data_IF_208136051481
#
_entry.id   IF_208136051481
#
_cell.length_a   1.000
_cell.length_b   1.000
_cell.length_c   1.000
_cell.angle_alpha   90.00
_cell.angle_beta   90.00
_cell.angle_gamma   90.00
#
_symmetry.space_group_name_H-M   'P 1'
#
loop_
_entity.id
_entity.type
_entity.pdbx_description
1 polymer ?
#
# COMPACT_ATOMS: atom_id res chain seq x y z
N UNK A 1 61.40 27.85 -16.66
CA UNK A 1 61.90 26.62 -16.98
C UNK A 1 61.83 26.11 -15.34
N UNK A 2 60.47 25.25 -15.63
CA UNK A 2 61.05 23.87 -14.86
C UNK A 2 60.92 23.77 -13.40
N UNK A 3 59.90 23.58 -12.69
CA UNK A 3 58.68 22.37 -12.60
C UNK A 3 58.93 21.92 -11.10
N UNK A 4 58.09 22.19 -10.13
CA UNK A 4 58.03 21.46 -8.62
C UNK A 4 57.05 20.93 -8.80
N UNK A 5 57.40 19.43 -9.30
CA UNK A 5 56.05 18.47 -9.52
C UNK A 5 55.41 18.17 -8.01
N UNK A 6 54.12 18.19 -7.75
CA UNK A 6 53.25 18.14 -6.62
C UNK A 6 53.52 16.45 -6.50
N UNK A 7 53.63 16.15 -5.40
CA UNK A 7 53.44 14.98 -4.89
C UNK A 7 51.81 14.47 -5.08
N UNK A 8 51.03 13.51 -5.68
CA UNK A 8 49.64 13.30 -5.73
C UNK A 8 49.58 12.51 -3.88
N UNK A 9 49.08 12.46 -3.47
CA UNK A 9 48.61 12.11 -2.18
C UNK A 9 47.78 10.66 -2.53
N UNK A 10 48.46 9.48 -1.83
CA UNK A 10 47.77 8.39 -2.27
C UNK A 10 46.47 8.73 -1.12
N UNK A 11 45.53 7.21 -2.28
CA UNK A 11 44.16 7.51 -1.50
C UNK A 11 44.61 6.21 -0.69
N UNK A 12 43.80 6.97 0.63
CA UNK A 12 43.81 5.87 2.04
C UNK A 12 42.40 5.32 1.39
N UNK A 13 42.84 3.63 1.68
CA UNK A 13 41.61 2.48 1.45
C UNK A 13 40.93 2.60 2.69
N UNK A 14 40.08 2.80 2.54
CA UNK A 14 38.74 3.11 3.73
C UNK A 14 38.91 1.62 4.26
N UNK A 15 39.12 1.85 5.58
CA UNK A 15 38.98 0.44 6.92
C UNK A 15 37.39 0.02 6.39
N UNK A 16 37.49 -1.50 6.03
CA UNK A 16 36.37 -1.82 6.57
C UNK A 16 35.98 -1.96 7.93
N UNK A 17 34.72 -1.29 8.72
CA UNK A 17 33.94 -1.11 10.18
C UNK A 17 32.51 -2.34 9.98
N UNK A 18 32.38 -3.06 10.77
CA UNK A 18 30.99 -3.69 11.31
C UNK A 18 30.46 -3.19 12.50
N UNK A 19 29.58 -2.17 11.99
CA UNK A 19 29.16 -1.58 13.59
C UNK A 19 29.77 -0.81 14.71
N UNK A 20 30.71 -0.59 13.89
CA UNK A 20 31.89 0.41 15.02
C UNK A 20 33.32 -0.13 15.00
N UNK A 21 33.43 -1.31 14.64
CA UNK A 21 34.34 -2.26 15.16
C UNK A 21 35.30 -2.34 14.25
N UNK A 22 36.51 -2.78 13.84
CA UNK A 22 37.33 -2.71 12.62
C UNK A 22 37.45 -4.30 12.58
N UNK A 23 37.45 -4.72 11.31
CA UNK A 23 38.02 -5.95 10.89
C UNK A 23 39.02 -6.75 11.73
N UNK A 24 40.29 -6.21 12.42
CA UNK A 24 41.50 -6.66 12.83
C UNK A 24 41.15 -7.35 14.08
N UNK A 25 39.93 -5.81 14.95
CA UNK A 25 39.52 -6.01 16.04
C UNK A 25 38.25 -7.24 16.18
N UNK A 26 37.54 -7.51 14.87
CA UNK A 26 36.27 -8.72 15.12
C UNK A 26 36.71 -9.82 14.90
N UNK A 27 38.06 -10.02 14.88
CA UNK A 27 39.27 -11.12 14.27
C UNK A 27 39.73 -11.78 16.30
N UNK A 28 39.95 -10.55 16.71
CA UNK A 28 40.65 -10.51 18.47
C UNK A 28 39.39 -11.27 19.14
N UNK A 29 38.36 -10.75 18.75
CA UNK A 29 37.05 -10.72 20.04
C UNK A 29 36.47 -11.98 20.27
N UNK A 30 36.60 -12.38 21.38
CA UNK A 30 35.44 -13.49 21.55
C UNK A 30 34.15 -13.78 20.79
N UNK A 31 33.72 -15.21 20.80
CA UNK A 31 32.54 -15.43 20.52
C UNK A 31 31.17 -14.83 21.39
N UNK A 32 31.36 -14.47 22.70
CA UNK A 32 30.32 -13.63 23.39
C UNK A 32 29.89 -12.31 23.01
N UNK A 33 31.24 -11.60 22.72
CA UNK A 33 31.51 -10.27 22.59
C UNK A 33 30.83 -9.78 20.77
N UNK A 34 31.49 -10.69 20.01
CA UNK A 34 30.42 -10.90 18.89
C UNK A 34 29.34 -10.95 18.77
N UNK A 35 29.11 -11.76 19.26
CA UNK A 35 27.37 -12.47 19.67
C UNK A 35 26.08 -11.05 19.96
N UNK A 36 27.46 -10.03 20.71
CA UNK A 36 26.44 -8.82 21.35
C UNK A 36 26.24 -7.38 19.85
N UNK A 37 27.23 -7.84 18.79
CA UNK A 37 27.61 -6.72 17.96
C UNK A 37 26.23 -7.47 16.86
N UNK A 38 25.58 -8.64 16.93
CA UNK A 38 24.74 -9.09 15.72
C UNK A 38 23.43 -8.93 15.86
N UNK A 39 22.71 -8.62 14.80
CA UNK A 39 20.90 -7.94 15.10
C UNK A 39 20.52 -9.14 15.79
N UNK A 40 18.99 -9.06 16.37
CA UNK A 40 18.43 -9.87 17.23
C UNK A 40 18.19 -11.11 16.39
N UNK A 41 17.94 -10.89 15.25
CA UNK A 41 17.86 -12.83 14.76
C UNK A 41 18.91 -13.62 14.87
N UNK A 42 20.12 -13.14 14.26
CA UNK A 42 21.24 -13.63 14.22
C UNK A 42 21.71 -14.21 16.00
N UNK A 43 21.61 -13.23 16.92
CA UNK A 43 22.28 -12.99 18.02
C UNK A 43 21.19 -14.32 18.69
N UNK A 44 19.87 -14.97 18.52
CA UNK A 44 19.40 -15.41 18.76
C UNK A 44 19.57 -17.26 18.22
N UNK A 45 20.22 -17.30 17.07
CA UNK A 45 20.81 -18.46 16.31
C UNK A 45 22.30 -18.44 17.45
N UNK A 46 23.21 -18.06 17.40
CA UNK A 46 24.16 -18.06 17.87
C UNK A 46 24.05 -18.19 19.55
N UNK A 47 23.09 -17.65 20.22
CA UNK A 47 22.26 -18.24 21.30
C UNK A 47 21.97 -19.77 21.60
N UNK A 48 21.65 -19.94 20.32
CA UNK A 48 21.45 -21.77 20.42
C UNK A 48 22.49 -22.59 20.90
N UNK A 49 23.72 -22.03 20.42
CA UNK A 49 24.65 -23.20 19.46
C UNK A 49 24.88 -23.25 18.39
N UNK A 50 26.41 -23.53 17.74
CA UNK A 50 26.36 -24.03 16.37
C UNK A 50 26.14 -25.14 16.37
N UNK A 51 25.40 -26.43 15.59
CA UNK A 51 25.45 -27.55 15.79
C UNK A 51 26.59 -28.15 14.75
N UNK A 52 26.85 -29.44 15.11
CA UNK A 52 28.05 -30.03 14.71
C UNK A 52 28.38 -30.17 13.39
N UNK A 53 27.38 -29.79 12.71
CA UNK A 53 27.24 -29.56 11.15
C UNK A 53 28.32 -28.22 10.83
N UNK A 54 27.90 -27.35 11.64
CA UNK A 54 28.27 -26.10 11.24
C UNK A 54 29.70 -25.64 11.86
N UNK A 55 30.24 -26.23 12.91
CA UNK A 55 31.46 -26.68 13.53
C UNK A 55 32.58 -27.52 12.92
N UNK A 56 32.11 -28.40 12.15
CA UNK A 56 32.59 -29.02 11.00
C UNK A 56 33.36 -28.31 9.38
N UNK A 57 32.15 -27.52 9.28
CA UNK A 57 32.25 -26.61 8.45
C UNK A 57 33.29 -25.42 8.99
N UNK A 58 33.36 -24.69 9.68
CA UNK A 58 34.81 -24.14 10.33
C UNK A 58 36.10 -24.54 10.07
N UNK A 59 36.10 -26.22 10.36
CA UNK A 59 37.13 -26.89 10.55
C UNK A 59 37.83 -26.92 9.44
N UNK A 60 36.73 -27.49 8.37
CA UNK A 60 37.14 -27.60 7.09
C UNK A 60 38.03 -26.22 6.32
N UNK A 61 37.20 -25.21 6.23
CA UNK A 61 37.22 -23.91 6.24
C UNK A 61 39.02 -23.38 6.79
N UNK A 62 39.32 -23.46 8.07
CA UNK A 62 40.43 -23.30 8.74
C UNK A 62 41.46 -23.95 8.05
N UNK A 63 41.23 -25.78 7.70
CA UNK A 63 42.23 -26.23 6.98
C UNK A 63 42.63 -26.18 5.34
N UNK A 64 41.28 -25.58 4.99
CA UNK A 64 41.48 -25.15 3.64
C UNK A 64 42.28 -23.28 3.47
N UNK A 65 42.08 -23.22 4.04
CA UNK A 65 43.14 -21.29 4.24
C UNK A 65 44.41 -21.80 4.98
N UNK A 66 44.98 -22.80 5.74
CA UNK A 66 46.15 -23.47 5.69
C UNK A 66 46.80 -23.62 4.73
N UNK A 67 46.26 -24.54 3.99
CA UNK A 67 46.81 -25.30 3.23
C UNK A 67 47.18 -24.89 1.72
N UNK A 68 46.23 -23.27 1.66
CA UNK A 68 46.59 -22.29 0.95
C UNK A 68 47.95 -21.88 0.26
N UNK A 69 49.14 -21.72 -0.51
CA UNK A 69 49.99 -21.37 -0.60
C UNK A 69 49.62 -19.36 -0.95
N UNK A 70 50.95 -18.93 -0.21
CA UNK A 70 50.69 -17.35 0.05
C UNK A 70 50.40 -16.77 -1.18
N UNK A 71 49.58 -15.72 -1.17
CA UNK A 71 49.04 -14.81 -2.35
C UNK A 71 47.84 -15.68 -2.87
N UNK A 72 47.65 -16.58 -2.72
CA UNK A 72 46.56 -18.32 -3.46
C UNK A 72 45.45 -17.79 -2.89
N UNK A 73 44.34 -18.08 -3.62
CA UNK A 73 42.66 -18.28 -2.70
C UNK A 73 42.66 -19.76 -2.70
N UNK A 74 41.90 -19.94 -1.41
CA UNK A 74 41.77 -20.78 -0.94
C UNK A 74 40.91 -22.14 -1.43
N UNK A 75 41.13 -23.44 -1.66
CA UNK A 75 40.06 -24.34 -2.27
C UNK A 75 39.04 -24.27 -1.80
N UNK A 76 37.78 -24.23 -2.72
CA UNK A 76 36.48 -24.15 -2.44
C UNK A 76 35.89 -25.03 -1.76
N UNK A 77 34.89 -25.17 -0.85
CA UNK A 77 34.66 -25.84 0.46
C UNK A 77 33.41 -26.04 0.05
N UNK A 78 32.98 -27.24 -0.56
CA UNK A 78 31.02 -27.43 -0.87
C UNK A 78 30.63 -27.50 0.46
N UNK A 79 29.67 -26.81 0.27
CA UNK A 79 28.31 -26.48 1.83
C UNK A 79 27.27 -26.62 1.29
N UNK A 80 26.40 -27.61 2.07
CA UNK A 80 24.78 -27.22 1.47
C UNK A 80 24.07 -26.41 3.23
N UNK A 81 24.85 -26.09 4.27
CA UNK A 81 24.36 -25.10 5.77
C UNK A 81 23.89 -23.89 5.02
N UNK A 82 23.11 -23.23 3.63
CA UNK A 82 22.93 -21.93 4.28
C UNK A 82 22.35 -21.19 5.51
N UNK A 83 22.01 -22.07 6.36
CA UNK A 83 21.25 -21.60 7.88
C UNK A 83 22.73 -21.08 8.35
N UNK A 84 24.12 -21.22 7.83
CA UNK A 84 25.60 -20.56 8.65
C UNK A 84 25.83 -18.83 8.57
N UNK A 85 25.68 -18.76 9.43
CA UNK A 85 25.84 -17.00 9.55
C UNK A 85 27.27 -17.08 9.26
N UNK A 86 27.81 -15.80 8.44
CA UNK A 86 29.26 -15.61 8.15
C UNK A 86 29.98 -14.91 9.39
N UNK A 87 31.02 -15.74 9.66
CA UNK A 87 31.40 -15.39 10.83
C UNK A 87 33.19 -14.86 10.56
N UNK A 88 33.79 -13.80 10.92
CA UNK A 88 34.66 -13.26 11.23
C UNK A 88 36.11 -13.90 10.57
N UNK A 89 36.31 -15.41 10.91
CA UNK A 89 37.23 -15.96 10.57
C UNK A 89 36.95 -16.57 8.96
N UNK A 90 35.82 -16.10 8.52
CA UNK A 90 35.72 -16.92 7.43
C UNK A 90 36.15 -16.46 5.95
N UNK A 91 36.13 -14.88 6.59
CA UNK A 91 36.49 -13.74 5.18
C UNK A 91 37.91 -13.96 5.00
N UNK A 92 37.85 -14.17 3.58
CA UNK A 92 38.93 -14.89 2.52
C UNK A 92 38.95 -16.13 1.83
N UNK A 93 37.78 -16.74 2.72
CA UNK A 93 37.38 -18.29 2.13
C UNK A 93 36.46 -18.10 0.63
N UNK A 94 36.87 -18.90 -0.04
CA UNK A 94 35.77 -19.65 -1.29
C UNK A 94 34.88 -20.69 -0.68
N UNK A 95 33.80 -20.54 -0.93
CA UNK A 95 32.60 -21.48 -0.42
C UNK A 95 31.44 -21.46 -1.60
N UNK A 96 31.60 -22.98 -1.69
CA UNK A 96 30.41 -23.33 -2.80
C UNK A 96 29.23 -23.52 -1.80
N UNK A 97 28.27 -22.44 -2.05
CA UNK A 97 27.34 -23.24 -1.20
C UNK A 97 26.08 -23.27 -2.23
N UNK A 98 25.26 -24.68 -1.79
CA UNK A 98 24.41 -25.76 -2.73
C UNK A 98 23.13 -24.76 -3.16
N UNK A 99 22.96 -24.00 -4.27
CA UNK A 99 21.30 -23.57 -4.67
C UNK A 99 20.04 -24.66 -4.95
N UNK A 100 20.47 -26.00 -4.52
CA UNK A 100 19.42 -26.87 -4.78
C UNK A 100 19.41 -27.30 -6.52
N UNK A 101 20.17 -26.89 -7.17
CA UNK A 101 20.64 -27.24 -8.54
C UNK A 101 21.67 -27.44 -8.87
N UNK A 102 22.93 -26.87 -8.24
CA UNK A 102 24.49 -26.37 -8.30
C UNK A 102 24.92 -25.68 -7.47
N UNK A 103 26.27 -26.14 -7.17
CA UNK A 103 26.76 -25.06 -5.81
C UNK A 103 27.62 -23.81 -6.70
N UNK A 104 27.25 -22.56 -5.97
CA UNK A 104 27.23 -21.50 -6.52
C UNK A 104 28.73 -21.09 -5.88
N UNK A 105 29.85 -20.52 -6.43
CA UNK A 105 30.85 -20.41 -5.67
C UNK A 105 30.80 -19.04 -5.27
N UNK A 106 31.45 -18.61 -4.14
CA UNK A 106 30.68 -16.94 -2.98
C UNK A 106 32.45 -17.01 -2.41
N UNK A 107 32.86 -16.07 -3.00
CA UNK A 107 34.12 -15.62 -1.89
C UNK A 107 33.59 -14.55 -0.87
N UNK A 108 34.05 -14.79 0.47
CA UNK A 108 33.56 -14.31 1.54
C UNK A 108 34.13 -12.85 2.12
N UNK A 109 33.68 -11.83 1.57
CA UNK A 109 33.95 -10.65 1.82
C UNK A 109 34.05 -10.20 3.34
N UNK A 110 34.92 -9.18 3.91
CA UNK A 110 33.92 -8.28 5.35
C UNK A 110 32.83 -7.87 5.61
N UNK A 111 32.37 -7.51 4.12
CA UNK A 111 31.02 -7.06 3.92
C UNK A 111 30.09 -7.87 4.14
N UNK A 112 30.35 -9.12 4.06
CA UNK A 112 29.36 -10.34 4.44
C UNK A 112 29.10 -10.64 5.65
N UNK A 113 29.91 -10.04 6.82
CA UNK A 113 30.14 -10.48 8.50
C UNK A 113 28.32 -10.14 8.66
N UNK A 114 27.69 -11.57 9.68
CA UNK A 114 26.10 -11.26 10.08
C UNK A 114 25.40 -11.74 8.95
N UNK A 115 25.27 -11.83 7.79
CA UNK A 115 24.57 -11.92 7.09
C UNK A 115 24.34 -13.93 7.23
N UNK A 116 23.33 -14.63 6.46
CA UNK A 116 23.63 -15.78 6.32
C UNK A 116 24.14 -16.22 4.82
N UNK A 117 24.43 -17.53 5.25
CA UNK A 117 25.58 -17.83 3.55
C UNK A 117 24.32 -17.83 2.55
N UNK A 118 23.22 -18.46 2.83
CA UNK A 118 21.61 -18.55 1.99
C UNK A 118 21.35 -17.19 1.33
N UNK A 119 21.40 -16.02 1.61
CA UNK A 119 21.52 -14.62 1.11
C UNK A 119 22.38 -14.88 -0.16
N UNK A 120 23.56 -15.29 0.02
CA UNK A 120 24.40 -14.97 -1.70
C UNK A 120 24.48 -16.31 -2.57
N UNK A 121 23.56 -17.14 -2.40
CA UNK A 121 22.78 -18.36 -3.05
C UNK A 121 21.53 -18.76 -3.35
N UNK A 122 21.10 -17.77 -3.95
CA UNK A 122 19.44 -17.41 -4.15
C UNK A 122 18.89 -18.83 -4.29
N UNK A 123 18.07 -19.85 -3.68
CA UNK A 123 17.86 -20.90 -4.25
C UNK A 123 16.59 -21.13 -5.28
N UNK A 124 16.70 -22.04 -6.23
CA UNK A 124 15.58 -22.37 -7.21
C UNK A 124 14.29 -22.86 -6.90
N UNK A 125 14.34 -23.55 -5.68
CA UNK A 125 13.12 -24.11 -4.76
C UNK A 125 12.47 -22.68 -4.06
N UNK A 126 11.38 -23.03 -4.47
CA UNK A 126 10.21 -21.42 -3.90
C UNK A 126 10.77 -22.00 -2.24
N UNK A 127 11.10 -20.77 -1.55
CA UNK A 127 10.96 -20.72 -0.40
C UNK A 127 9.15 -20.98 -0.16
N UNK A 128 8.78 -22.29 0.36
CA UNK A 128 7.85 -22.86 1.04
C UNK A 128 7.65 -22.07 2.12
N UNK A 129 6.89 -20.76 2.56
CA UNK A 129 7.05 -20.47 3.50
C UNK A 129 6.17 -21.43 4.45
N UNK A 130 6.25 -22.21 4.98
CA UNK A 130 5.61 -23.32 5.66
C UNK A 130 3.81 -23.52 5.15
N UNK A 131 3.89 -23.94 4.31
CA UNK A 131 2.46 -25.36 4.30
C UNK A 131 2.67 -25.61 5.75
N UNK A 132 1.60 -25.94 6.63
CA UNK A 132 2.02 -26.50 7.83
C UNK A 132 2.36 -27.68 7.60
N UNK A 133 3.47 -28.47 7.89
CA UNK A 133 3.96 -29.37 7.61
C UNK A 133 3.81 -30.35 8.94
N UNK A 134 4.08 -31.92 8.29
CA UNK A 134 3.53 -32.84 9.22
C UNK A 134 4.53 -33.36 10.52
N UNK A 135 5.01 -32.39 10.81
CA UNK A 135 5.87 -32.53 12.04
C UNK A 135 5.57 -30.84 13.15
N UNK A 136 4.76 -30.68 12.60
CA UNK A 136 4.69 -29.33 13.17
C UNK A 136 3.97 -29.51 14.56
N UNK A 137 2.99 -29.65 14.67
CA UNK A 137 1.88 -30.94 15.67
C UNK A 137 1.89 -30.75 16.74
N UNK A 138 2.69 -31.11 17.24
CA UNK A 138 3.49 -31.43 18.84
C UNK A 138 3.71 -29.94 19.61
N UNK A 139 4.05 -28.48 19.15
CA UNK A 139 4.20 -27.31 20.11
C UNK A 139 3.23 -26.52 19.64
N UNK A 140 2.04 -26.97 18.51
CA UNK A 140 0.48 -26.25 18.41
C UNK A 140 -0.10 -27.21 19.10
N UNK A 141 0.12 -27.67 19.78
CA UNK A 141 -1.73 -28.23 20.30
C UNK A 141 -1.54 -27.22 21.39
N UNK A 142 -3.02 -26.75 21.07
CA UNK A 142 -3.73 -26.26 21.93
C UNK A 142 -3.92 -26.24 23.54
N UNK A 143 -3.16 -25.75 23.98
CA UNK A 143 -3.05 -26.40 25.42
C UNK A 143 -4.76 -25.87 26.22
N UNK A 144 -5.44 -26.48 26.65
CA UNK A 144 -6.32 -25.78 27.24
C UNK A 144 -6.06 -25.38 28.74
N UNK A 145 -6.25 -24.22 29.00
CA UNK A 145 -6.04 -23.70 30.51
C UNK A 145 -7.04 -23.68 31.62
N UNK A 146 -6.91 -24.31 32.06
CA UNK A 146 -8.07 -25.50 33.44
C UNK A 146 -8.81 -24.27 33.52
N UNK A 147 -10.14 -24.48 34.29
CA UNK A 147 -11.16 -23.69 33.80
C UNK A 147 -11.30 -22.98 35.47
N UNK A 148 -10.06 -23.20 35.79
CA UNK A 148 -10.02 -22.06 37.30
C UNK A 148 -9.40 -21.39 37.19
N UNK A 149 -8.48 -20.99 36.00
CA UNK A 149 -7.65 -19.81 36.11
C UNK A 149 -8.85 -18.71 35.07
N UNK A 150 -9.90 -19.15 34.55
CA UNK A 150 -10.35 -18.05 33.72
C UNK A 150 -11.22 -17.50 34.60
N UNK A 151 -11.59 -18.01 35.96
CA UNK A 151 -12.48 -17.67 36.68
C UNK A 151 -11.68 -16.47 37.52
N UNK A 152 -10.33 -16.56 37.87
CA UNK A 152 -9.61 -15.95 38.46
C UNK A 152 -9.45 -14.52 37.65
N UNK A 153 -9.08 -14.54 36.01
CA UNK A 153 -9.20 -13.74 35.61
C UNK A 153 -10.31 -12.44 35.02
N UNK A 154 -11.55 -13.11 35.07
CA UNK A 154 -13.21 -12.76 34.98
C UNK A 154 -13.40 -11.88 36.36
N UNK A 155 -12.88 -12.02 37.36
CA UNK A 155 -13.21 -11.49 38.27
C UNK A 155 -12.65 -10.01 38.89
N UNK A 156 -11.34 -9.95 37.58
CA UNK A 156 -10.85 -8.95 38.05
C UNK A 156 -11.03 -7.78 37.09
N UNK A 157 -12.04 -7.93 36.14
CA UNK A 157 -12.17 -6.82 35.29
C UNK A 157 -13.72 -6.21 35.37
N UNK A 158 -14.35 -5.12 35.53
CA UNK A 158 -15.57 -4.56 35.86
C UNK A 158 -15.48 -4.61 34.56
N UNK A 159 -16.50 -5.49 33.83
CA UNK A 159 -17.04 -4.90 32.70
C UNK A 159 -18.52 -4.89 32.65
N UNK A 160 -19.37 -3.65 33.16
CA UNK A 160 -20.63 -3.71 32.89
C UNK A 160 -21.22 -4.53 31.73
N UNK A 161 -22.42 -5.37 32.43
CA UNK A 161 -23.23 -6.04 31.75
C UNK A 161 -23.59 -5.20 30.23
N UNK A 162 -23.42 -5.33 29.39
CA UNK A 162 -24.14 -5.21 28.50
C UNK A 162 -24.28 -6.92 27.32
N UNK A 163 -24.83 -7.54 27.57
CA UNK A 163 -25.38 -9.00 27.21
C UNK A 163 -25.69 -8.76 26.09
N UNK A 164 -24.79 -8.98 24.65
CA UNK A 164 -25.21 -8.97 23.36
C UNK A 164 -25.27 -10.69 23.82
N UNK A 165 -26.47 -11.26 23.44
CA UNK A 165 -26.80 -12.92 22.85
C UNK A 165 -25.94 -12.93 21.34
N UNK A 166 -25.07 -13.94 21.70
CA UNK A 166 -24.43 -14.34 20.81
C UNK A 166 -25.77 -15.77 19.99
N UNK A 167 -26.54 -14.61 19.55
CA UNK A 167 -27.78 -16.25 18.46
C UNK A 167 -26.72 -16.39 17.35
N UNK A 168 -27.08 -17.72 17.02
CA UNK A 168 -26.31 -18.43 16.76
C UNK A 168 -26.89 -18.32 15.19
N UNK A 169 -26.31 -17.25 14.46
CA UNK A 169 -26.63 -17.10 13.07
C UNK A 169 -25.53 -17.67 12.28
N UNK A 170 -25.69 -18.94 11.57
CA UNK A 170 -25.39 -19.56 10.26
C UNK A 170 -24.74 -18.77 9.39
N UNK A 171 -24.26 -17.04 9.41
CA UNK A 171 -23.86 -16.76 8.79
C UNK A 171 -22.49 -17.21 8.27
N UNK A 172 -21.91 -17.15 7.33
CA UNK A 172 -20.28 -17.20 7.28
C UNK A 172 -19.84 -15.60 7.32
N UNK A 173 -19.71 -14.87 8.70
CA UNK A 173 -19.06 -14.16 9.13
C UNK A 173 -17.63 -13.95 8.38
N UNK A 174 -17.35 -13.52 6.77
CA UNK A 174 -16.61 -13.53 6.52
C UNK A 174 -15.24 -12.67 7.11
N UNK A 175 -14.06 -12.41 7.42
CA UNK A 175 -13.54 -11.57 8.33
C UNK A 175 -13.49 -10.22 7.66
N UNK A 176 -13.85 -10.10 6.77
CA UNK A 176 -13.88 -8.87 5.96
C UNK A 176 -15.16 -8.40 5.55
N UNK A 177 -16.08 -8.61 6.75
CA UNK A 177 -17.68 -7.60 6.73
C UNK A 177 -17.50 -6.34 5.88
N UNK A 178 -18.08 -5.70 5.16
CA UNK A 178 -18.19 -4.47 4.71
C UNK A 178 -18.80 -3.48 5.58
N UNK A 179 -20.23 -4.37 5.81
CA UNK A 179 -21.00 -4.02 6.15
C UNK A 179 -20.73 -3.59 7.92
N UNK A 180 -19.93 -4.16 8.33
CA UNK A 180 -19.44 -4.08 10.10
C UNK A 180 -19.28 -2.74 10.83
N UNK A 181 -20.73 -2.40 11.89
CA UNK A 181 -19.95 -0.91 12.29
C UNK A 181 -20.87 0.35 11.35
N UNK A 182 -21.57 0.01 10.72
CA UNK A 182 -22.23 0.71 9.83
C UNK A 182 -23.69 0.77 10.37
N UNK A 183 -24.65 1.92 10.73
CA UNK A 183 -25.94 2.13 10.10
C UNK A 183 -27.22 1.01 9.15
N UNK A 184 -28.46 1.58 9.60
CA UNK A 184 -28.87 0.27 8.89
C UNK A 184 -29.20 1.43 7.33
N UNK A 185 -29.24 2.61 7.56
CA UNK A 185 -29.50 3.52 6.33
C UNK A 185 -28.10 3.20 5.67
N UNK A 186 -27.00 3.57 6.08
CA UNK A 186 -26.15 3.38 5.25
C UNK A 186 -25.48 2.09 4.58
N UNK A 187 -26.17 0.85 5.22
CA UNK A 187 -26.09 -0.72 5.01
C UNK A 187 -26.96 -0.17 3.60
N UNK A 188 -28.12 -0.13 3.61
CA UNK A 188 -28.85 0.21 2.10
C UNK A 188 -28.59 1.05 1.60
N UNK A 189 -27.40 2.11 1.68
CA UNK A 189 -26.88 2.50 0.44
C UNK A 189 -25.29 2.06 -0.30
N UNK A 190 -24.82 1.25 1.09
CA UNK A 190 -23.92 0.31 0.21
C UNK A 190 -25.08 -0.72 -0.56
N UNK A 191 -26.26 -1.65 -0.01
CA UNK A 191 -27.04 -2.42 -0.67
C UNK A 191 -26.71 -1.94 -2.43
N UNK A 192 -27.83 -0.79 -2.41
CA UNK A 192 -28.12 -0.29 -3.60
C UNK A 192 -26.75 0.14 -4.35
N UNK A 193 -26.27 0.62 -4.03
CA UNK A 193 -24.50 0.73 -4.86
C UNK A 193 -24.41 -0.73 -5.40
N UNK A 194 -23.98 -1.45 -4.43
CA UNK A 194 -23.28 -3.00 -4.94
C UNK A 194 -24.39 -3.45 -6.15
N UNK A 195 -25.99 -3.40 -5.59
CA UNK A 195 -26.84 -3.69 -6.87
C UNK A 195 -26.40 -3.07 -8.08
N UNK A 196 -26.50 -1.89 -8.54
CA UNK A 196 -25.69 -1.00 -9.78
C UNK A 196 -24.82 -1.54 -9.95
N UNK A 197 -23.78 -1.66 -9.36
CA UNK A 197 -22.13 -2.05 -9.69
C UNK A 197 -22.31 -3.49 -10.41
N UNK A 198 -22.70 -4.49 -9.64
CA UNK A 198 -23.22 -6.03 -9.97
C UNK A 198 -23.97 -5.49 -11.45
N UNK A 199 -25.05 -5.17 -11.63
CA UNK A 199 -25.80 -5.07 -12.78
C UNK A 199 -25.78 -4.36 -13.93
N UNK A 200 -24.79 -2.85 -13.84
CA UNK A 200 -24.63 -2.00 -14.86
C UNK A 200 -23.42 -1.39 -15.10
N UNK A 201 -22.45 -1.79 -14.19
CA UNK A 201 -21.24 -2.28 -14.32
C UNK A 201 -20.07 -3.29 -14.79
N UNK A 202 -20.16 -3.82 -14.11
CA UNK A 202 -18.88 -4.92 -14.07
C UNK A 202 -19.52 -6.08 -15.42
N UNK A 203 -20.99 -6.24 -15.69
CA UNK A 203 -20.92 -6.99 -16.98
C UNK A 203 -20.60 -6.65 -18.30
N UNK A 204 -20.13 -4.96 -18.14
CA UNK A 204 -19.85 -4.31 -19.27
C UNK A 204 -18.31 -3.69 -19.17
N UNK A 205 -17.93 -3.77 -17.99
CA UNK A 205 -16.22 -2.91 -17.82
C UNK A 205 -15.41 -3.45 -18.74
N UNK A 206 -14.90 -4.99 -19.48
CA UNK A 206 -14.40 -5.23 -19.75
C UNK A 206 -14.32 -4.45 -21.51
N UNK A 207 -15.62 -4.81 -21.62
CA UNK A 207 -15.78 -4.02 -23.39
C UNK A 207 -15.78 -2.66 -23.22
N UNK A 208 -15.81 -2.11 -21.87
CA UNK A 208 -15.49 -0.21 -22.35
C UNK A 208 -14.21 -0.24 -21.68
N UNK A 209 -13.68 -1.17 -21.52
CA UNK A 209 -12.03 -0.89 -21.35
C UNK A 209 -11.43 -1.22 -22.46
N UNK A 210 -11.99 -2.05 -23.33
CA UNK A 210 -11.62 -1.88 -24.56
C UNK A 210 -11.90 -1.26 -25.57
N UNK A 211 -12.76 -0.87 -25.56
CA UNK A 211 -12.95 0.39 -26.52
C UNK A 211 -12.74 1.55 -26.32
N UNK A 212 -12.53 1.82 -25.05
CA UNK A 212 -12.17 3.00 -24.57
C UNK A 212 -13.30 3.61 -24.05
N UNK A 213 -14.35 3.27 -23.96
CA UNK A 213 -15.83 4.15 -24.12
C UNK A 213 -16.34 4.60 -22.54
N UNK A 214 -16.77 5.38 -23.09
CA UNK A 214 -17.58 6.39 -21.22
C UNK A 214 -18.94 5.82 -21.03
N UNK A 215 -19.09 4.86 -20.52
CA UNK A 215 -20.68 4.68 -20.34
C UNK A 215 -21.46 5.79 -20.10
N UNK A 216 -21.92 6.27 -21.19
CA UNK A 216 -23.17 7.46 -20.44
C UNK A 216 -24.98 7.03 -20.43
N UNK A 217 -25.02 5.72 -20.86
CA UNK A 217 -26.46 5.13 -20.07
C UNK A 217 -26.11 4.68 -18.84
N UNK A 218 -25.09 3.86 -18.90
CA UNK A 218 -24.95 3.76 -17.03
C UNK A 218 -25.00 5.16 -16.08
N UNK A 219 -24.17 5.69 -16.43
CA UNK A 219 -23.96 7.46 -15.86
C UNK A 219 -26.36 7.43 -15.80
N UNK A 220 -26.51 7.70 -16.78
CA UNK A 220 -28.43 8.34 -16.60
C UNK A 220 -28.53 7.57 -15.15
N UNK A 221 -28.84 5.73 -15.66
CA UNK A 221 -29.63 5.13 -14.24
C UNK A 221 -28.29 5.45 -12.94
N UNK A 222 -27.28 6.18 -12.74
CA UNK A 222 -26.54 6.42 -11.87
C UNK A 222 -27.14 7.65 -11.20
N UNK A 223 -27.98 8.82 -12.25
CA UNK A 223 -28.09 9.98 -11.72
C UNK A 223 -29.57 9.59 -11.25
N UNK A 224 -30.28 8.97 -11.98
CA UNK A 224 -31.83 8.50 -11.12
C UNK A 224 -31.88 7.94 -9.86
N UNK A 225 -30.49 7.40 -9.34
CA UNK A 225 -30.20 6.76 -8.26
C UNK A 225 -29.71 7.44 -6.88
N UNK A 226 -29.36 8.96 -7.87
CA UNK A 226 -28.77 9.85 -6.47
C UNK A 226 -27.28 9.95 -6.79
N UNK A 227 -26.55 8.86 -7.73
CA UNK A 227 -25.61 9.04 -7.57
C UNK A 227 -24.51 10.04 -8.06
N UNK A 228 -24.96 11.31 -9.11
CA UNK A 228 -23.81 12.39 -9.95
C UNK A 228 -23.80 13.21 -9.29
N UNK A 229 -24.67 13.88 -7.52
CA UNK A 229 -24.35 14.76 -6.57
C UNK A 229 -24.37 14.26 -5.51
N UNK A 230 -23.85 13.82 -4.87
CA UNK A 230 -24.21 12.39 -3.57
C UNK A 230 -24.05 13.80 -2.29
N UNK A 231 -23.08 14.15 -2.33
CA UNK A 231 -22.65 15.31 -0.78
C UNK A 231 -22.99 16.39 -1.85
N UNK A 232 -24.19 17.09 -2.54
CA UNK A 232 -24.54 18.30 -2.38
C UNK A 232 -26.10 18.23 -1.91
N UNK A 233 -26.70 19.64 -1.62
CA UNK A 233 -27.29 20.39 -1.16
C UNK A 233 -29.07 19.36 -1.76
N UNK A 234 -29.83 18.81 -0.78
CA UNK A 234 -31.11 18.63 -1.74
C UNK A 234 -32.09 19.74 -2.74
N UNK A 235 -31.87 20.89 -2.11
CA UNK A 235 -32.43 22.12 -2.18
C UNK A 235 -31.93 22.03 -3.78
N UNK A 236 -31.10 22.02 -4.30
CA UNK A 236 -30.55 21.84 -5.89
C UNK A 236 -30.52 20.48 -6.74
N UNK A 237 -31.40 19.45 -6.44
CA UNK A 237 -31.26 18.66 -6.44
C UNK A 237 -29.98 17.03 -6.17
N UNK A 238 -29.02 17.96 -5.44
CA UNK A 238 -28.26 17.01 -4.34
C UNK A 238 -28.91 15.56 -3.66
N UNK A 239 -28.20 14.24 -3.79
CA UNK A 239 -28.91 13.33 -2.87
C UNK A 239 -28.38 14.03 -1.34
N UNK A 240 -28.10 14.94 -0.87
CA UNK A 240 -27.88 15.28 0.61
C UNK A 240 -27.25 14.29 1.73
N UNK A 241 -26.57 13.64 1.01
CA UNK A 241 -25.46 12.50 1.63
C UNK A 241 -24.41 13.15 1.94
N UNK A 242 -23.61 12.54 3.37
CA UNK A 242 -21.78 13.18 3.86
C UNK A 242 -21.19 12.51 2.69
N UNK A 243 -20.44 12.43 2.98
CA UNK A 243 -18.77 12.24 2.51
C UNK A 243 -18.38 10.86 3.14
N UNK A 244 -19.12 10.43 4.15
CA UNK A 244 -18.58 8.99 4.53
C UNK A 244 -19.95 8.33 3.65
N UNK A 245 -21.14 8.84 3.25
CA UNK A 245 -22.18 7.52 3.09
C UNK A 245 -21.36 7.76 1.44
N UNK A 246 -20.87 8.75 1.15
CA UNK A 246 -20.48 8.94 -0.66
C UNK A 246 -19.38 7.57 -0.76
N UNK A 247 -18.44 7.89 0.73
CA UNK A 247 -17.13 6.90 0.54
C UNK A 247 -17.58 5.41 0.38
N UNK A 248 -19.05 4.90 1.22
CA UNK A 248 -19.43 3.36 1.28
C UNK A 248 -20.09 2.95 -0.28
N UNK A 249 -20.81 4.24 -1.11
CA UNK A 249 -21.42 4.14 -2.69
C UNK A 249 -20.09 3.69 -3.32
N UNK A 250 -19.29 4.54 -3.31
CA UNK A 250 -18.00 4.75 -4.26
C UNK A 250 -16.63 3.22 -4.26
N UNK A 251 -17.21 2.65 -3.06
CA UNK A 251 -16.69 0.88 -2.52
C UNK A 251 -16.96 0.14 -3.52
N UNK A 252 -18.17 0.35 -3.44
CA UNK A 252 -19.00 -0.30 -4.08
C UNK A 252 -19.31 -0.43 -5.64
N UNK A 253 -19.32 0.43 -5.91
CA UNK A 253 -19.35 0.90 -7.39
C UNK A 253 -17.71 0.97 -7.84
N UNK A 254 -16.85 0.91 -7.12
CA UNK A 254 -15.22 0.59 -7.98
C UNK A 254 -15.18 -1.39 -7.96
N UNK A 255 -15.58 -1.73 -6.93
CA UNK A 255 -16.16 -3.37 -7.14
C UNK A 255 -16.96 -3.69 -8.34
N UNK A 256 -17.92 -2.52 -9.18
CA UNK A 256 -18.15 -3.36 -10.56
C UNK A 256 -17.18 -2.78 -11.41
N UNK A 257 -17.11 -1.62 -11.54
CA UNK A 257 -15.96 -1.00 -12.34
C UNK A 257 -15.15 0.05 -12.02
N UNK A 258 -13.92 0.33 -11.64
CA UNK A 258 -12.66 1.13 -10.77
C UNK A 258 -12.73 2.21 -11.59
N UNK A 259 -12.33 2.10 -13.13
CA UNK A 259 -12.43 3.36 -13.87
C UNK A 259 -13.35 4.28 -13.98
N UNK A 260 -14.63 3.77 -14.10
CA UNK A 260 -16.11 4.44 -13.93
C UNK A 260 -16.40 4.67 -12.79
N UNK A 261 -16.27 4.22 -11.52
CA UNK A 261 -16.17 4.66 -10.39
C UNK A 261 -15.62 5.71 -9.98
N UNK A 262 -14.16 5.55 -10.71
CA UNK A 262 -13.25 7.34 -10.54
C UNK A 262 -13.95 8.13 -11.25
N UNK A 263 -14.15 8.16 -12.25
CA UNK A 263 -14.94 9.31 -13.23
C UNK A 263 -15.82 9.65 -12.50
N UNK A 264 -16.69 8.94 -11.60
CA UNK A 264 -18.08 9.30 -10.56
C UNK A 264 -17.94 10.40 -9.35
N UNK A 265 -16.59 9.68 -9.00
CA UNK A 265 -15.88 10.70 -7.65
C UNK A 265 -15.69 11.91 -8.61
N UNK A 266 -14.79 11.99 -9.48
CA UNK A 266 -14.12 13.91 -10.33
C UNK A 266 -16.14 13.83 -9.97
N UNK A 267 -16.63 13.53 -11.03
CA UNK A 267 -17.59 14.23 -11.55
C UNK A 267 -18.01 14.88 -10.52
N UNK A 268 -18.37 14.13 -9.09
CA UNK A 268 -19.25 14.12 -7.83
C UNK A 268 -18.74 15.59 -7.02
N UNK A 269 -17.09 15.74 -7.36
CA UNK A 269 -16.21 17.26 -7.07
C UNK A 269 -16.53 18.34 -7.44
N UNK A 270 -17.45 18.01 -8.70
CA UNK A 270 -17.62 19.55 -9.14
C UNK A 270 -18.71 20.02 -9.03
N UNK A 271 -20.30 19.36 -9.23
CA UNK A 271 -21.28 20.56 -8.38
C UNK A 271 -21.14 20.56 -7.15
N UNK A 272 -19.87 19.46 -5.85
CA UNK A 272 -19.88 19.92 -4.74
C UNK A 272 -18.72 21.39 -4.92
N UNK A 273 -18.14 21.57 -5.40
CA UNK A 273 -17.32 22.65 -5.61
C UNK A 273 -18.02 24.13 -5.91
N UNK A 274 -18.97 24.30 -6.96
CA UNK A 274 -20.44 24.82 -7.33
C UNK A 274 -21.13 24.79 -5.99
N UNK A 275 -21.57 23.90 -5.09
CA UNK A 275 -22.39 23.86 -3.72
C UNK A 275 -22.23 24.58 -3.15
N UNK A 276 -20.74 24.27 -2.57
CA UNK A 276 -20.18 25.33 -1.30
C UNK A 276 -19.59 26.71 -1.81
N UNK A 277 -19.06 27.18 -3.02
CA UNK A 277 -18.86 27.73 -3.38
C UNK A 277 -18.60 28.45 -4.07
N UNK A 278 -20.03 28.48 -5.05
CA UNK A 278 -20.85 29.13 -6.22
C UNK A 278 -21.76 29.55 -5.81
N UNK A 279 -22.37 30.77 -5.78
CA UNK A 279 -23.75 32.04 -5.97
C UNK A 279 -24.76 30.91 -6.64
N UNK A 280 -25.77 31.48 -5.91
CA UNK A 280 -27.00 30.83 -6.23
C UNK A 280 -27.22 30.86 -7.52
N UNK A 281 -27.40 31.24 -8.24
CA UNK A 281 -27.70 31.03 -10.17
C UNK A 281 -26.91 29.89 -10.28
N UNK A 282 -25.79 30.19 -10.00
CA UNK A 282 -24.27 29.49 -10.45
C UNK A 282 -25.20 27.62 -9.98
N UNK A 283 -25.65 27.64 -8.73
CA UNK A 283 -26.10 26.49 -7.92
C UNK A 283 -27.28 25.68 -8.78
N UNK A 284 -28.58 26.80 -8.91
CA UNK A 284 -29.43 26.39 -9.91
C UNK A 284 -29.77 25.93 -11.31
N UNK A 285 -28.32 26.69 -12.26
CA UNK A 285 -28.48 25.93 -13.00
C UNK A 285 -27.18 24.67 -13.32
N UNK A 286 -26.53 25.06 -13.00
CA UNK A 286 -25.38 23.66 -12.97
C UNK A 286 -25.73 22.43 -12.11
N UNK A 287 -26.47 22.59 -10.98
CA UNK A 287 -26.30 21.39 -10.13
C UNK A 287 -27.16 20.14 -10.71
N UNK A 288 -28.77 20.45 -10.69
CA UNK A 288 -29.45 19.53 -11.47
C UNK A 288 -29.04 18.92 -12.48
N UNK A 289 -28.72 19.93 -13.39
CA UNK A 289 -28.20 18.97 -14.76
C UNK A 289 -26.51 17.73 -14.37
N UNK A 290 -25.92 18.21 -13.19
CA UNK A 290 -24.69 17.05 -12.83
C UNK A 290 -25.74 16.03 -12.20
N UNK A 291 -26.82 16.46 -11.37
CA UNK A 291 -26.60 15.25 -10.64
C UNK A 291 -27.80 13.97 -11.12
N UNK A 292 -28.14 14.54 -12.51
CA UNK A 292 -28.72 13.83 -13.35
C UNK A 292 -28.13 13.52 -14.42
N UNK A 293 -26.81 13.59 -14.30
CA UNK A 293 -25.44 13.51 -15.79
C UNK A 293 -26.31 13.81 -16.70
N UNK A 294 -27.20 14.36 -16.54
CA UNK A 294 -28.02 15.06 -18.38
C UNK A 294 -26.41 15.89 -18.83
N UNK A 295 -25.45 16.70 -17.92
CA UNK A 295 -24.29 17.47 -18.51
C UNK A 295 -23.51 16.39 -17.34
N UNK A 296 -22.09 16.49 -17.78
CA UNK A 296 -21.20 15.52 -17.51
C UNK A 296 -19.70 17.02 -17.37
N UNK A 297 -19.38 16.75 -16.04
CA UNK A 297 -18.33 17.58 -15.60
C UNK A 297 -17.19 17.00 -15.25
N UNK A 298 -16.03 17.63 -15.88
CA UNK A 298 -14.28 17.60 -15.85
C UNK A 298 -13.75 18.41 -14.85
N UNK A 299 -12.80 17.67 -14.42
CA UNK A 299 -11.79 18.91 -13.36
C UNK A 299 -10.19 19.19 -14.18
N UNK A 300 -10.07 20.49 -14.58
CA UNK A 300 -8.71 20.51 -15.33
C UNK A 300 -7.98 21.68 -14.10
N UNK A 301 -6.93 20.89 -13.54
CA UNK A 301 -5.61 21.03 -13.38
C UNK A 301 -4.44 21.11 -13.47
N UNK A 302 -4.04 19.85 -14.05
CA UNK A 302 -2.93 20.00 -14.39
C UNK A 302 -2.94 19.90 -16.10
N UNK A 303 -1.51 20.45 -16.29
CA UNK A 303 -0.65 21.08 -17.80
C UNK A 303 -0.24 20.03 -18.63
N UNK A 304 0.23 20.36 -19.51
CA UNK A 304 -0.12 19.66 -20.97
C UNK A 304 0.56 18.34 -21.20
N UNK A 305 0.02 17.13 -21.55
CA UNK A 305 0.86 15.77 -21.92
C UNK A 305 0.16 15.54 -23.15
N UNK A 306 0.76 14.01 -24.67
CA UNK A 306 0.13 14.32 -25.38
C UNK A 306 -1.03 13.30 -25.29
N UNK A 307 -1.87 13.36 -26.45
CA UNK A 307 -2.86 11.94 -26.48
C UNK A 307 -1.98 11.08 -26.44
N UNK A 308 -2.36 9.60 -25.12
CA UNK A 308 -1.40 8.85 -25.06
C UNK A 308 -2.71 7.56 -24.72
N UNK A 309 -2.09 6.21 -25.58
CA UNK A 309 -2.92 5.07 -24.89
C UNK A 309 -2.71 4.68 -23.33
N UNK A 310 -3.93 4.48 -22.85
CA UNK A 310 -3.59 4.87 -21.71
C UNK A 310 -3.28 3.25 -21.01
N UNK A 311 -2.27 2.93 -20.06
CA UNK A 311 -2.51 1.57 -19.30
C UNK A 311 -3.85 1.23 -18.85
N UNK A 312 -4.10 2.02 -17.93
CA UNK A 312 -5.39 2.04 -16.73
C UNK A 312 -6.08 3.04 -17.45
N UNK A 313 -7.71 2.82 -16.31
CA UNK A 313 -8.89 3.66 -16.57
C UNK A 313 -9.27 4.64 -17.86
N UNK A 314 -9.02 3.05 -18.79
CA UNK A 314 -10.13 3.10 -20.23
C UNK A 314 -11.13 3.64 -20.70
N UNK A 315 -12.07 3.62 -19.47
CA UNK A 315 -13.47 3.66 -19.79
C UNK A 315 -13.72 5.24 -19.55
N UNK A 316 -12.79 6.11 -19.50
CA UNK A 316 -12.99 7.57 -18.89
C UNK A 316 -12.05 8.78 -20.31
N UNK A 317 -12.37 9.01 -21.35
CA UNK A 317 -11.67 10.13 -22.10
C UNK A 317 -10.86 11.00 -21.45
N UNK A 318 -9.03 10.34 -21.51
CA UNK A 318 -8.36 11.66 -21.27
C UNK A 318 -7.95 12.44 -22.43
N UNK A 319 -7.71 13.72 -22.45
CA UNK A 319 -7.42 14.62 -23.18
C UNK A 319 -7.34 15.88 -23.14
N UNK A 320 -6.68 16.36 -23.72
CA UNK A 320 -5.48 18.08 -23.50
C UNK A 320 -7.19 18.58 -23.88
N UNK A 321 -7.03 20.06 -22.53
CA UNK A 321 -8.13 21.01 -23.26
C UNK A 321 -7.30 22.03 -23.41
N UNK A 322 -7.36 22.51 -24.90
CA UNK A 322 -6.61 23.89 -24.82
C UNK A 322 -7.18 25.09 -24.72
N UNK A 323 -7.36 26.42 -24.27
CA UNK A 323 -7.77 27.35 -23.89
C UNK A 323 -6.72 28.69 -25.04
N UNK A 324 -7.39 29.27 -25.92
CA UNK A 324 -6.57 30.13 -26.94
C UNK A 324 -8.02 31.37 -26.99
N UNK A 325 -7.23 32.41 -26.30
CA UNK A 325 -8.66 33.47 -26.46
C UNK A 325 -10.18 33.38 -25.85
N UNK A 326 -10.22 32.55 -25.34
CA UNK A 326 -11.48 31.94 -24.98
C UNK A 326 -12.04 32.79 -23.67
N UNK A 327 -13.17 33.43 -24.23
CA UNK A 327 -13.95 34.51 -23.62
C UNK A 327 -14.93 33.98 -22.50
N UNK A 328 -14.75 33.96 -20.97
CA UNK A 328 -16.05 32.92 -20.22
C UNK A 328 -16.22 34.89 -19.30
N UNK A 329 -17.56 34.37 -19.13
CA UNK A 329 -18.01 35.72 -18.62
C UNK A 329 -18.27 35.55 -17.15
N UNK A 330 -17.64 36.93 -16.43
CA UNK A 330 -17.14 36.94 -15.23
C UNK A 330 -18.04 36.25 -14.02
N UNK A 331 -19.55 35.79 -14.49
CA UNK A 331 -20.78 35.10 -13.52
C UNK A 331 -20.52 34.12 -13.43
N UNK A 332 -19.05 33.32 -14.64
CA UNK A 332 -19.19 32.06 -14.46
C UNK A 332 -17.74 31.66 -13.28
N UNK A 333 -17.29 32.91 -12.71
CA UNK A 333 -16.18 32.33 -11.73
C UNK A 333 -16.72 31.64 -10.76
N UNK A 334 -16.39 30.93 -9.79
CA UNK A 334 -16.77 30.07 -8.72
C UNK A 334 -16.16 30.51 -7.46
N UNK A 335 -16.66 31.48 -6.37
CA UNK A 335 -15.98 32.35 -5.58
C UNK A 335 -15.33 33.29 -5.72
N UNK A 336 -14.62 34.20 -4.72
CA UNK A 336 -13.82 35.62 -5.17
C UNK A 336 -12.45 35.66 -5.90
N UNK A 337 -11.94 36.29 -7.19
CA UNK A 337 -10.85 36.49 -7.39
C UNK A 337 -9.73 35.72 -6.15
N UNK A 338 -9.00 35.08 -6.65
CA UNK A 338 -7.66 34.59 -5.76
C UNK A 338 -8.25 33.54 -5.06
N UNK A 339 -9.27 32.82 -4.73
CA UNK A 339 -9.67 31.60 -3.82
C UNK A 339 -9.59 30.36 -4.68
N UNK A 340 -9.52 30.27 -6.30
CA UNK A 340 -9.17 29.09 -6.87
C UNK A 340 -7.99 27.65 -6.52
N UNK A 341 -7.13 28.42 -5.49
CA UNK A 341 -6.36 27.38 -5.13
C UNK A 341 -6.92 26.66 -4.17
N UNK A 342 -7.65 27.63 -3.07
CA UNK A 342 -8.11 27.08 -2.08
C UNK A 342 -9.04 26.45 -2.16
N UNK A 343 -10.07 26.58 -2.94
CA UNK A 343 -11.35 25.63 -3.69
C UNK A 343 -10.66 24.24 -4.03
N UNK A 344 -9.52 24.34 -5.09
CA UNK A 344 -9.06 23.18 -5.30
C UNK A 344 -8.37 22.04 -4.32
N UNK A 345 -7.94 22.58 -3.37
CA UNK A 345 -6.98 22.10 -2.41
C UNK A 345 -8.02 21.23 -1.45
N UNK A 346 -9.57 22.11 -1.58
CA UNK A 346 -10.63 21.64 -0.41
C UNK A 346 -11.07 20.59 -1.06
N UNK A 347 -11.16 20.17 -2.51
CA UNK A 347 -11.86 19.47 -3.63
C UNK A 347 -10.80 18.03 -2.96
N UNK A 348 -9.66 18.21 -3.04
CA UNK A 348 -8.75 17.24 -3.26
C UNK A 348 -9.04 16.19 -2.13
N UNK A 349 -9.06 17.18 -0.80
CA UNK A 349 -8.73 16.06 0.43
C UNK A 349 -10.47 15.50 0.25
N UNK A 350 -11.18 15.40 -0.35
CA UNK A 350 -12.66 14.77 -0.66
C UNK A 350 -12.52 13.09 -1.48
N UNK A 351 -10.85 13.26 -2.22
CA UNK A 351 -11.09 12.63 -3.44
C UNK A 351 -10.69 11.17 -3.64
N UNK A 352 -10.61 10.31 -2.47
CA UNK A 352 -9.68 9.19 -1.90
C UNK A 352 -10.95 8.22 -1.27
N UNK A 353 -10.69 6.83 -2.24
CA UNK A 353 -11.14 5.99 -2.68
C UNK A 353 -10.66 4.51 -3.33
N UNK A 354 -10.27 3.82 -2.13
CA UNK A 354 -9.87 2.21 -2.70
C UNK A 354 -9.99 1.55 -1.45
N UNK A 355 -9.36 0.18 -1.26
CA UNK A 355 -9.54 -1.20 -0.22
C UNK A 355 -9.20 -2.32 -0.15
N UNK A 356 -8.61 -2.07 1.35
CA UNK A 356 -8.34 -3.80 2.85
C UNK A 356 -8.85 -3.43 3.39
N UNK A 357 -8.91 -4.12 4.70
CA UNK A 357 -10.18 -4.19 5.81
C UNK A 357 -9.03 -2.94 7.29
N UNK A 358 -8.12 -2.88 7.19
CA UNK A 358 -7.15 -1.68 7.94
C UNK A 358 -7.53 -0.44 6.73
N UNK A 359 -7.31 -0.59 5.74
CA UNK A 359 -7.54 0.88 4.52
C UNK A 359 -9.02 1.23 4.75
N UNK A 360 -10.21 0.38 5.15
CA UNK A 360 -11.78 0.74 5.38
C UNK A 360 -11.96 1.51 6.49
N UNK A 361 -11.25 1.08 7.88
CA UNK A 361 -11.45 1.79 9.05
C UNK A 361 -10.65 3.09 8.56
N UNK A 362 -9.41 3.52 8.06
CA UNK A 362 -8.50 4.33 8.17
C UNK A 362 -9.79 5.73 7.21
N UNK A 363 -10.20 5.12 5.81
CA UNK A 363 -11.04 5.65 4.91
C UNK A 363 -12.18 6.34 5.86
N UNK A 364 -12.43 5.08 6.54
CA UNK A 364 -14.18 5.66 7.52
C UNK A 364 -13.86 6.64 8.50
N UNK A 365 -12.71 6.69 8.89
CA UNK A 365 -11.90 7.87 10.06
C UNK A 365 -11.80 9.05 9.50
N UNK A 366 -11.16 9.24 7.82
CA UNK A 366 -10.92 9.97 7.47
C UNK A 366 -11.91 10.77 6.95
N UNK A 367 -12.92 10.23 6.35
CA UNK A 367 -14.58 10.45 6.08
C UNK A 367 -15.27 11.27 6.88
N UNK A 368 -15.45 10.99 8.30
CA UNK A 368 -15.76 11.07 9.60
C UNK A 368 -15.01 12.78 9.80
N UNK A 369 -13.52 12.65 10.08
CA UNK A 369 -12.67 13.73 10.19
C UNK A 369 -13.22 14.70 9.17
N UNK A 370 -13.21 14.99 7.90
CA UNK A 370 -13.63 15.77 6.57
C UNK A 370 -15.19 16.14 7.12
N UNK A 371 -16.10 15.29 7.33
CA UNK A 371 -17.37 15.58 7.63
C UNK A 371 -17.53 16.89 8.73
N UNK A 372 -16.59 16.46 9.78
CA UNK A 372 -16.89 16.96 11.36
C UNK A 372 -15.68 18.31 10.96
N UNK A 373 -15.30 18.57 9.99
CA UNK A 373 -14.03 19.91 9.65
C UNK A 373 -13.02 19.63 11.09
N UNK A 374 -12.64 18.85 11.33
CA UNK A 374 -11.60 18.77 11.91
C UNK A 374 -10.19 19.59 11.42
N UNK A 375 -9.26 20.17 12.58
CA UNK A 375 -8.23 20.63 12.08
C UNK A 375 -7.08 19.34 11.57
N UNK A 376 -7.59 18.01 11.63
CA UNK A 376 -6.78 17.09 10.91
C UNK A 376 -7.23 16.24 10.07
N UNK A 377 -8.14 16.61 9.44
CA UNK A 377 -8.82 16.38 8.37
C UNK A 377 -7.82 15.73 7.05
N UNK A 378 -6.99 17.07 6.61
CA UNK A 378 -5.98 16.63 5.46
C UNK A 378 -4.96 16.11 5.73
N UNK A 379 -4.65 16.08 7.22
CA UNK A 379 -3.76 14.94 7.61
C UNK A 379 -3.98 13.58 7.46
N UNK A 380 -5.15 12.86 7.87
CA UNK A 380 -5.82 11.78 7.68
C UNK A 380 -6.36 11.62 6.22
N UNK A 381 -7.40 12.52 5.35
CA UNK A 381 -7.30 12.18 4.53
C UNK A 381 -5.63 11.63 3.26
N UNK A 382 -4.64 12.70 3.72
CA UNK A 382 -3.41 11.87 2.94
C UNK A 382 -2.81 10.68 3.76
N UNK A 383 -3.05 10.56 5.10
CA UNK A 383 -3.03 8.88 5.67
C UNK A 383 -3.63 8.28 4.82
N UNK A 384 -5.05 8.59 4.97
CA UNK A 384 -5.68 7.02 4.25
C UNK A 384 -5.55 6.94 2.54
N UNK A 385 -5.64 8.36 1.98
CA UNK A 385 -5.15 8.07 0.48
C UNK A 385 -3.82 7.19 -0.19
N UNK A 386 -2.67 7.41 0.94
CA UNK A 386 -1.31 6.57 0.87
C UNK A 386 -1.32 5.26 1.21
N UNK A 387 -1.74 4.96 2.64
CA UNK A 387 -2.03 3.60 3.20
C UNK A 387 -3.14 2.49 2.10
N UNK A 388 -4.11 3.03 1.32
CA UNK A 388 -5.23 2.96 1.05
C UNK A 388 -4.49 2.11 -0.04
N UNK A 389 -4.06 3.33 -1.05
CA UNK A 389 -4.09 3.13 -2.59
C UNK A 389 -3.01 2.27 -3.17
N UNK A 390 -1.90 1.66 -1.92
CA UNK A 390 -0.75 0.77 -1.63
C UNK A 390 -1.25 -0.46 -1.59
N UNK A 391 -1.78 -0.42 -1.01
CA UNK A 391 -2.85 -2.01 -0.03
C UNK A 391 -3.54 -2.28 -1.47
N UNK A 392 -4.75 -1.79 -1.76
CA UNK A 392 -5.14 -2.11 -2.81
C UNK A 392 -4.48 -2.72 -4.26
N UNK A 393 -3.64 -1.67 -4.76
CA UNK A 393 -2.52 -2.39 -5.53
C UNK A 393 -1.92 -3.84 -5.05
N UNK A 394 -1.21 -3.87 -3.83
CA UNK A 394 -0.78 -4.92 -3.67
C UNK A 394 -1.69 -6.58 -3.20
N UNK A 395 -2.63 -6.08 -2.71
CA UNK A 395 -4.13 -6.76 -2.77
C UNK A 395 -4.53 -7.50 -4.11
N UNK A 396 -4.59 -6.67 -5.12
CA UNK A 396 -5.05 -6.84 -6.38
C UNK A 396 -3.66 -7.82 -7.40
N UNK A 397 -2.65 -7.14 -6.89
CA UNK A 397 -1.70 -7.97 -7.55
C UNK A 397 -1.23 -9.30 -7.32
N UNK A 398 -1.43 -9.35 -6.01
CA UNK A 398 -1.73 -10.51 -5.38
C UNK A 398 -2.25 -11.83 -5.48
N UNK A 399 -3.67 -11.13 -5.95
CA UNK A 399 -4.80 -11.87 -6.56
C UNK A 399 -4.08 -12.19 -8.28
N UNK A 400 -3.60 -11.28 -8.65
CA UNK A 400 -3.07 -11.74 -10.06
C UNK A 400 -2.47 -13.36 -9.74
N UNK A 401 -1.74 -12.87 -9.30
CA UNK A 401 -0.76 -14.16 -9.22
C UNK A 401 -0.97 -15.33 -8.37
N UNK A 402 -2.41 -15.77 -8.07
CA UNK A 402 -2.32 -16.55 -7.25
C UNK A 402 -3.68 -17.42 -8.65
N UNK A 403 -4.24 -16.21 -9.69
CA UNK A 403 -4.24 -16.57 -10.60
C UNK A 403 -3.73 -17.38 -11.83
N UNK A 404 -2.59 -16.98 -11.69
CA UNK A 404 -1.60 -17.30 -12.89
C UNK A 404 -1.29 -16.57 -14.05
N UNK A 405 -1.22 -17.56 -14.74
CA UNK A 405 -1.15 -16.97 -16.34
C UNK A 405 -2.41 -16.31 -16.64
N UNK A 406 -3.65 -17.08 -16.50
CA UNK A 406 -4.97 -16.36 -16.14
C UNK A 406 -5.27 -14.87 -16.07
N UNK A 407 -4.79 -14.61 -14.35
CA UNK A 407 -4.99 -13.10 -14.20
C UNK A 407 -4.64 -12.08 -14.80
N UNK A 408 -3.80 -12.46 -16.42
CA UNK A 408 -3.16 -11.43 -17.25
C UNK A 408 -4.13 -11.59 -18.50
N UNK A 409 -5.26 -12.24 -18.37
CA UNK A 409 -5.98 -12.39 -19.86
C UNK A 409 -6.94 -11.48 -19.42
N UNK A 410 -7.74 -10.47 -20.56
CA UNK A 410 -8.97 -9.79 -20.50
C UNK A 410 -9.77 -10.50 -19.80
N UNK A 411 -10.04 -11.62 -20.33
CA UNK A 411 -10.90 -12.54 -19.90
C UNK A 411 -11.25 -12.16 -18.61
N UNK A 412 -10.83 -12.34 -17.56
CA UNK A 412 -10.55 -12.09 -16.17
C UNK A 412 -10.37 -10.51 -15.30
N UNK A 413 -11.42 -10.41 -15.17
CA UNK A 413 -11.23 -8.50 -14.36
C UNK A 413 -10.25 -8.26 -13.50
N UNK A 414 -9.19 -9.06 -13.06
CA UNK A 414 -8.23 -8.65 -12.18
C UNK A 414 -7.34 -8.21 -12.46
N UNK A 415 -6.98 -8.42 -13.93
CA UNK A 415 -5.83 -7.52 -14.20
C UNK A 415 -6.67 -5.66 -15.10
N UNK A 416 -7.70 -5.37 -14.84
CA UNK A 416 -8.34 -4.43 -14.95
C UNK A 416 -8.44 -3.64 -13.82
N UNK A 417 -8.26 -4.47 -12.56
CA UNK A 417 -8.16 -3.98 -11.28
C UNK A 417 -6.87 -3.85 -11.39
N UNK A 418 -6.22 -4.13 -11.50
CA UNK A 418 -4.23 -3.83 -11.12
C UNK A 418 -4.32 -2.57 -12.09
N UNK A 419 -4.65 -2.96 -13.17
CA UNK A 419 -4.06 -1.11 -14.10
C UNK A 419 -4.95 -0.17 -13.05
N UNK A 420 -6.23 -0.25 -13.05
CA UNK A 420 -6.48 0.98 -12.54
C UNK A 420 -6.23 1.10 -11.24
N UNK A 421 -6.00 0.45 -10.26
CA UNK A 421 -5.57 0.92 -8.76
C UNK A 421 -3.97 1.38 -9.07
N UNK A 422 -3.38 1.04 -9.59
CA UNK A 422 -2.09 1.76 -10.25
C UNK A 422 -1.94 2.43 -10.56
N UNK A 423 -3.28 3.67 -11.25
CA UNK A 423 -3.05 5.03 -11.15
C UNK A 423 -3.71 5.83 -10.20
N UNK A 424 -4.03 5.12 -8.76
CA UNK A 424 -4.50 5.55 -7.70
C UNK A 424 -3.10 6.01 -6.79
N UNK A 425 -2.41 5.37 -7.29
CA UNK A 425 -1.12 5.93 -6.35
C UNK A 425 0.17 7.27 -6.71
N UNK A 426 -1.02 7.78 -7.81
CA UNK A 426 -0.43 8.75 -8.72
C UNK A 426 -0.99 10.20 -8.91
N UNK A 427 -2.35 10.34 -9.23
CA UNK A 427 -3.20 10.67 -9.17
C UNK A 427 -3.50 11.37 -7.79
N UNK A 428 -4.32 12.60 -8.00
CA UNK A 428 -5.07 13.49 -6.62
C UNK A 428 -3.61 13.62 -5.28
N UNK A 429 -2.88 13.67 -6.33
CA UNK A 429 -1.24 13.65 -5.54
C UNK A 429 -0.68 12.59 -4.86
N UNK A 430 0.58 12.58 -5.39
CA UNK A 430 0.97 11.23 -5.41
C UNK A 430 1.22 10.88 -4.26
N UNK A 431 2.08 9.22 -3.84
CA UNK A 431 2.20 8.55 -2.74
C UNK A 431 3.09 9.34 -1.68
N UNK A 432 4.62 9.85 -2.54
CA UNK A 432 5.52 10.72 -2.27
C UNK A 432 4.80 11.83 -2.05
N UNK A 433 4.29 12.58 -2.21
CA UNK A 433 3.22 13.65 -1.80
C UNK A 433 2.76 13.58 -0.73
N UNK A 434 1.95 12.97 -0.57
CA UNK A 434 1.03 12.35 0.83
C UNK A 434 2.28 12.02 1.95
N UNK A 435 3.24 11.45 1.48
CA UNK A 435 4.42 11.42 2.28
C UNK A 435 4.81 12.54 3.23
N UNK A 436 5.17 13.99 2.02
CA UNK A 436 5.43 15.05 2.73
C UNK A 436 4.35 15.80 3.63
N UNK A 437 3.16 15.95 2.80
CA UNK A 437 2.33 16.86 3.25
C UNK A 437 2.29 16.08 5.41
N UNK A 438 2.24 14.65 5.39
CA UNK A 438 2.19 14.07 6.58
C UNK A 438 3.19 13.68 7.29
N UNK A 439 4.56 14.09 6.47
CA UNK A 439 5.60 13.93 7.37
C UNK A 439 5.66 15.84 8.14
N UNK A 440 5.01 16.59 7.01
CA UNK A 440 5.04 18.47 7.71
C UNK A 440 4.35 18.04 8.69
N UNK A 441 3.16 17.76 8.63
CA UNK A 441 1.98 18.00 9.81
C UNK A 441 2.57 17.06 11.00
N UNK A 442 3.11 16.48 10.87
CA UNK A 442 3.58 15.73 12.13
C UNK A 442 4.98 16.73 13.09
N UNK A 443 5.71 16.93 11.70
CA UNK A 443 7.00 18.20 11.90
C UNK A 443 6.72 19.11 13.02
N UNK A 444 5.90 19.79 12.34
CA UNK A 444 5.19 21.15 12.61
C UNK A 444 4.53 21.15 14.10
N UNK A 445 4.40 20.05 14.91
CA UNK A 445 3.63 19.87 16.11
C UNK A 445 2.23 20.23 16.45
N UNK A 446 1.77 20.23 15.34
CA UNK A 446 0.27 20.32 15.45
C UNK A 446 -0.78 19.33 15.65
N UNK A 447 0.02 18.49 15.48
CA UNK A 447 -0.78 16.62 16.16
C UNK A 447 -0.46 16.34 17.10
N UNK A 448 0.38 16.49 17.82
CA UNK A 448 0.42 15.96 19.40
C UNK A 448 0.86 16.68 20.10
N UNK A 449 0.39 18.16 20.04
CA UNK A 449 -0.27 19.16 20.99
C UNK A 449 -1.45 19.07 21.73
N UNK A 450 -2.36 18.19 21.65
CA UNK A 450 -3.46 18.00 21.82
C UNK A 450 -4.19 16.51 22.43
N UNK A 451 -2.99 15.78 22.40
CA UNK A 451 -3.13 14.38 23.34
C UNK A 451 -2.66 14.53 24.69
#
# INVERSE_FOLDING_TARGET
MTDVAEQKKKRTFRKFVYRGVDLEQLLEMNDQQFNKLLPSRQRRKMNRGLNRKHKSLLVRLRKAKLNAPELTKPECVKTHLRDMIVLPEMVGCVLGIHSGKAYNQVEIRAEMIGHYLGEFSITYKPVKHGRPGIGATHSSRFIPLKKEMWKRLISSFPLKNTKYQLNSFRNLSYCVDPTLGLTEEQKEIQKTAKEFAKNELYPYMDEWDAKGELPLHAFKKAGELGFGAIYCSEEYNGAGLGRYEAALAFEQLAGGCTSTAAYMAVHNMVPWMIDRFGNEEQKRKYIPDLASFKKLASYGLTEPGSDERKFGWCTQPTRIITFEDVKVPITNRVGELGQGFTIAMEGLNGGTNSLSITSRLLLREACLHVENDTTNASSYSAMAKMYITDEAFNVVNQAVQMYGGYGMLKDYPLQQYLRDCRVHQIIEGTNEIMRLVVARNLLSNEIFNEM
#
